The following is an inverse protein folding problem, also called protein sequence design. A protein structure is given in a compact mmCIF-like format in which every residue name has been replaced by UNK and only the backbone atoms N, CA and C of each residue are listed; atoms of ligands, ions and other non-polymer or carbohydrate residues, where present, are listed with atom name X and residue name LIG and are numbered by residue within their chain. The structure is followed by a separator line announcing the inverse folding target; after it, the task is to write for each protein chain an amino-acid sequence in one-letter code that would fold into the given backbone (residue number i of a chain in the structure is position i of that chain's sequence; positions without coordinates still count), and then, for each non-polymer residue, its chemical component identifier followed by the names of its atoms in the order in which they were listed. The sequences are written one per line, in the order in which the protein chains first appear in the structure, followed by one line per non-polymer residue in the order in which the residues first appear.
data_IF_701347026519
#
_entry.id   IF_701347026519
#
_cell.length_a   1.000
_cell.length_b   1.000
_cell.length_c   1.000
_cell.angle_alpha   90.00
_cell.angle_beta   90.00
_cell.angle_gamma   90.00
#
_symmetry.space_group_name_H-M   'P 1'
#
loop_
_entity.id
_entity.type
_entity.pdbx_description
1 polymer ?
#
# COMPACT_ATOMS: atom_id res chain seq x y z
N UNK A 1 5.87 -14.38 3.65
CA UNK A 1 6.77 -13.40 4.21
C UNK A 1 8.21 -12.98 3.03
N UNK A 2 8.87 -14.04 2.67
CA UNK A 2 9.59 -14.16 1.60
C UNK A 2 9.52 -13.15 0.43
N UNK A 3 7.80 -13.34 -0.09
CA UNK A 3 7.90 -12.67 -0.88
C UNK A 3 7.70 -11.05 -1.38
N UNK A 4 7.22 -10.68 -0.15
CA UNK A 4 6.77 -9.46 0.43
C UNK A 4 8.07 -8.57 1.02
N UNK A 5 9.17 -9.65 1.17
CA UNK A 5 11.07 -8.73 1.68
C UNK A 5 11.44 -8.69 0.26
N UNK A 6 11.51 -9.88 -0.47
CA UNK A 6 11.71 -9.58 -1.89
C UNK A 6 11.43 -8.14 -3.01
N UNK A 7 9.83 -8.37 -2.82
CA UNK A 7 9.13 -7.41 -3.25
C UNK A 7 9.60 -5.77 -2.97
N UNK A 8 9.62 -5.98 -1.30
CA UNK A 8 10.42 -4.74 -0.83
C UNK A 8 11.70 -4.50 -1.58
N UNK A 9 12.96 -5.00 -1.18
CA UNK A 9 13.80 -4.86 -1.85
C UNK A 9 13.53 -4.71 -3.66
N UNK A 10 13.36 -5.41 -4.18
CA UNK A 10 12.86 -4.74 -5.84
C UNK A 10 12.49 -3.25 -5.64
N UNK A 11 11.58 -3.02 -5.07
CA UNK A 11 10.93 -1.29 -5.38
C UNK A 11 12.34 -0.70 -4.76
N UNK A 12 12.61 -0.76 -3.76
CA UNK A 12 13.99 0.41 -3.38
C UNK A 12 14.77 0.21 -4.24
N UNK A 13 15.20 -1.02 -5.10
CA UNK A 13 16.46 -0.89 -5.95
C UNK A 13 15.83 -0.16 -7.29
N UNK A 14 14.75 -0.48 -7.43
CA UNK A 14 13.80 0.47 -8.76
C UNK A 14 13.73 2.13 -8.92
N UNK A 15 13.45 2.68 -7.66
CA UNK A 15 13.15 3.59 -7.41
C UNK A 15 13.33 4.57 -6.46
N UNK A 16 13.94 4.04 -5.07
CA UNK A 16 14.47 4.46 -4.12
C UNK A 16 13.79 4.46 -3.37
N UNK A 17 14.42 4.14 -2.09
CA UNK A 17 14.00 4.88 -0.45
C UNK A 17 12.93 5.88 -0.02
N UNK A 18 13.39 7.21 -0.87
CA UNK A 18 12.91 8.32 -0.59
C UNK A 18 11.17 8.46 -1.67
N UNK A 19 11.60 7.87 -2.47
CA UNK A 19 10.19 7.44 -3.74
C UNK A 19 9.27 6.83 -2.72
N UNK A 20 9.39 5.86 -1.67
CA UNK A 20 7.98 5.37 -0.93
C UNK A 20 7.73 5.89 0.15
N UNK A 21 8.90 6.43 0.73
CA UNK A 21 9.18 6.90 2.44
C UNK A 21 9.65 8.02 2.33
N UNK A 22 9.05 9.07 1.38
CA UNK A 22 9.65 10.69 1.88
C UNK A 22 8.55 10.93 3.10
N UNK A 23 7.75 10.29 3.81
CA UNK A 23 6.74 10.88 5.11
C UNK A 23 8.32 10.23 6.09
N UNK A 24 8.83 9.33 6.22
CA UNK A 24 9.48 9.27 7.01
C UNK A 24 11.34 10.03 7.17
N UNK A 25 11.04 10.88 6.25
CA UNK A 25 11.97 12.32 5.73
C UNK A 25 11.35 12.98 6.05
N UNK A 26 10.07 13.63 6.78
CA UNK A 26 9.23 14.65 7.34
C UNK A 26 9.05 15.18 5.47
N UNK A 27 9.44 14.66 4.34
CA UNK A 27 9.10 15.39 2.91
C UNK A 27 7.55 15.31 2.56
N UNK A 28 6.78 15.96 2.99
CA UNK A 28 4.93 16.30 2.61
C UNK A 28 4.78 16.60 1.34
N UNK A 29 5.69 17.46 0.49
CA UNK A 29 5.62 18.69 -0.46
C UNK A 29 4.85 17.85 -1.65
N UNK A 30 5.26 16.59 -2.08
CA UNK A 30 4.75 15.86 -3.37
C UNK A 30 3.33 15.67 -2.72
N UNK A 31 2.96 14.98 -1.47
CA UNK A 31 1.64 14.56 -0.93
C UNK A 31 1.05 15.91 -0.98
N UNK A 32 1.46 17.13 -0.28
CA UNK A 32 0.40 17.98 -0.38
C UNK A 32 -0.25 18.86 -1.65
N UNK A 33 0.76 18.60 -2.50
CA UNK A 33 0.62 18.80 -3.88
C UNK A 33 -0.59 17.92 -4.54
N UNK A 34 -0.47 16.55 -4.33
CA UNK A 34 -1.01 15.28 -5.05
C UNK A 34 -2.56 15.39 -4.51
N UNK A 35 -3.08 16.21 -3.42
CA UNK A 35 -3.72 16.35 -2.21
C UNK A 35 -4.76 17.87 -3.11
N UNK A 36 -3.87 18.71 -3.32
CA UNK A 36 -4.76 19.68 -4.01
C UNK A 36 -4.86 19.01 -5.34
N UNK A 37 -4.34 18.29 -6.29
CA UNK A 37 -4.74 17.84 -7.78
C UNK A 37 -6.19 17.15 -7.29
N UNK A 38 -6.26 16.10 -6.40
CA UNK A 38 -7.45 15.55 -6.02
C UNK A 38 -8.80 15.93 -5.68
N UNK A 39 -8.48 16.97 -4.96
CA UNK A 39 -9.62 17.99 -4.87
C UNK A 39 -10.09 18.90 -5.79
N UNK A 40 -8.95 19.00 -6.70
CA UNK A 40 -9.38 19.30 -8.31
C UNK A 40 -10.36 18.25 -8.87
N UNK A 41 -10.86 16.89 -8.39
CA UNK A 41 -11.23 15.67 -9.17
C UNK A 41 -10.15 15.20 -9.94
N UNK A 42 -8.97 15.85 -10.13
CA UNK A 42 -7.79 15.12 -11.28
C UNK A 42 -7.04 14.25 -10.70
N UNK A 43 -7.06 13.60 -11.46
CA UNK A 43 -5.88 12.44 -10.68
C UNK A 43 -4.20 12.70 -11.16
N UNK A 44 -3.56 12.68 -9.87
CA UNK A 44 -2.19 12.73 -10.51
C UNK A 44 -0.94 11.67 -10.90
N UNK A 45 -0.21 12.61 -11.52
CA UNK A 45 0.78 11.66 -11.78
C UNK A 45 2.07 10.74 -11.00
N UNK A 46 2.30 9.50 -11.11
CA UNK A 46 2.57 9.22 -10.15
C UNK A 46 4.08 9.29 -9.59
N UNK A 47 4.65 10.30 -8.77
CA UNK A 47 6.17 10.65 -8.83
C UNK A 47 6.48 10.24 -7.05
N UNK A 48 7.76 10.69 -7.10
CA UNK A 48 8.53 10.46 -5.28
C UNK A 48 7.77 11.21 -4.75
N UNK A 49 7.85 10.66 -3.60
CA UNK A 49 7.02 11.19 -2.03
C UNK A 49 5.14 12.02 -2.67
N UNK A 50 4.29 11.71 -3.74
CA UNK A 50 3.10 11.87 -4.09
C UNK A 50 2.50 10.87 -3.35
N UNK A 51 1.20 11.03 -3.72
CA UNK A 51 0.24 10.11 -2.62
C UNK A 51 -0.16 8.62 -3.17
N UNK A 52 0.08 8.76 -4.55
CA UNK A 52 0.29 7.14 -4.76
C UNK A 52 1.34 6.16 -4.62
N UNK A 53 2.86 6.99 -4.32
CA UNK A 53 3.59 6.36 -3.90
C UNK A 53 4.21 5.96 -2.32
N UNK A 54 3.01 6.81 -1.86
CA UNK A 54 3.00 7.02 0.00
C UNK A 54 2.05 5.73 0.05
N UNK A 55 0.72 5.46 -0.68
CA UNK A 55 -0.52 4.49 -0.70
C UNK A 55 0.75 3.11 -0.63
N UNK A 56 1.10 2.80 -1.90
CA UNK A 56 2.11 2.15 -2.02
C UNK A 56 2.98 1.35 -0.92
N UNK A 57 3.79 2.78 -0.58
CA UNK A 57 5.00 2.08 0.61
C UNK A 57 4.23 1.78 2.16
N UNK A 58 2.82 2.10 2.24
CA UNK A 58 1.88 2.00 3.21
C UNK A 58 1.55 0.62 2.95
N UNK A 59 0.89 -0.04 1.78
CA UNK A 59 0.35 -1.33 1.53
C UNK A 59 1.35 -2.12 1.98
N UNK A 60 2.49 -2.31 1.50
CA UNK A 60 3.61 -2.94 1.24
C UNK A 60 4.17 -3.27 3.15
N UNK A 61 4.14 -1.74 3.57
CA UNK A 61 4.73 -2.26 4.93
C UNK A 61 3.37 -3.00 6.49
N UNK A 62 2.26 -2.63 5.55
CA UNK A 62 0.99 -3.40 6.50
C UNK A 62 1.01 -5.32 5.99
N UNK A 63 1.84 -5.28 4.45
CA UNK A 63 1.48 -6.32 4.24
C UNK A 63 2.12 -7.16 5.03
N UNK A 64 3.84 -6.99 4.99
CA UNK A 64 5.14 -7.51 5.96
C UNK A 64 4.89 -7.28 7.40
N UNK A 65 3.92 -6.16 8.06
CA UNK A 65 3.30 -6.58 9.46
C UNK A 65 2.21 -7.27 9.51
N UNK A 66 1.38 -7.66 8.85
CA UNK A 66 0.19 -8.72 9.03
C UNK A 66 0.94 -9.81 8.97
N UNK A 67 1.81 -10.18 7.93
CA UNK A 67 2.48 -11.73 7.75
C UNK A 67 3.58 -12.06 8.45
N UNK A 68 3.62 -10.63 9.65
CA UNK A 68 5.19 -10.76 10.64
C UNK A 68 4.03 -10.99 11.93
N UNK A 69 3.28 -10.56 12.15
CA UNK A 69 2.35 -10.63 12.92
C UNK A 69 1.03 -12.11 13.24
N UNK A 70 0.97 -12.37 12.12
CA UNK A 70 0.36 -13.85 11.90
C UNK A 70 1.14 -15.04 12.00
N UNK A 71 2.55 -14.88 11.65
CA UNK A 71 3.40 -16.31 11.57
C UNK A 71 3.83 -15.96 13.03
N UNK A 72 4.25 -14.99 13.89
CA UNK A 72 4.49 -15.09 14.99
C UNK A 72 3.40 -15.60 15.96
N UNK A 73 2.07 -15.39 15.90
CA UNK A 73 0.61 -15.65 16.58
C UNK A 73 0.95 -17.61 16.27
N UNK A 74 0.83 -17.91 15.08
CA UNK A 74 1.15 -19.16 14.48
C UNK A 74 2.29 -19.60 15.43
N UNK A 75 3.46 -19.29 15.91
CA UNK A 75 4.25 -19.77 16.63
C UNK A 75 3.68 -20.12 17.97
N UNK A 76 4.04 -19.03 18.40
CA UNK A 76 2.69 -18.51 19.83
C UNK A 76 1.95 -19.77 20.07
N UNK A 77 0.57 -20.00 19.16
CA UNK A 77 0.04 -20.36 19.55
C UNK A 77 0.15 -21.83 19.64
N UNK A 78 0.94 -22.30 18.58
CA UNK A 78 1.80 -23.52 18.92
C UNK A 78 2.74 -24.36 20.08
N UNK A 79 3.41 -23.55 20.15
CA UNK A 79 4.39 -23.55 21.67
C UNK A 79 3.80 -23.45 22.88
N UNK A 80 2.49 -22.52 22.95
CA UNK A 80 2.04 -22.19 24.62
C UNK A 80 0.75 -22.45 24.85
N UNK A 81 -0.31 -22.74 23.20
CA UNK A 81 -1.61 -22.87 23.73
C UNK A 81 -1.80 -21.81 23.38
N UNK A 82 -3.92 -21.67 22.63
CA UNK A 82 -4.46 -20.47 22.59
C UNK A 82 -4.72 -19.62 23.79
N UNK A 83 -4.68 -19.78 25.05
CA UNK A 83 -4.96 -19.28 25.98
C UNK A 83 -3.63 -19.14 26.52
N UNK A 84 -2.50 -18.43 25.65
CA UNK A 84 -1.38 -17.67 25.91
C UNK A 84 -1.69 -16.32 25.75
N UNK A 85 -1.82 -15.55 26.74
CA UNK A 85 -2.09 -14.08 26.88
C UNK A 85 -1.39 -13.53 25.30
N UNK A 86 -0.25 -13.61 25.35
CA UNK A 86 0.77 -12.83 24.31
C UNK A 86 0.01 -13.84 23.18
N UNK A 87 -0.44 -14.92 22.74
CA UNK A 87 -0.80 -15.55 21.58
C UNK A 87 -2.55 -14.41 20.99
N UNK A 88 -2.97 -14.08 22.49
CA UNK A 88 -4.19 -13.76 22.32
C UNK A 88 -3.78 -12.03 21.17
N UNK A 89 -2.96 -11.50 22.47
CA UNK A 89 -2.51 -9.81 22.20
C UNK A 89 -1.78 -10.11 20.66
N UNK A 90 -1.64 -10.71 19.93
CA UNK A 90 -0.60 -10.81 18.98
C UNK A 90 -1.34 -11.27 18.09
N UNK A 91 -2.59 -12.03 17.62
CA UNK A 91 -3.72 -12.05 17.13
C UNK A 91 -4.61 -10.79 16.93
N UNK A 92 -4.79 -10.11 17.83
CA UNK A 92 -5.28 -8.60 17.83
C UNK A 92 -4.69 -8.14 17.05
N UNK A 93 -3.56 -7.87 16.90
CA UNK A 93 -2.86 -6.75 16.09
C UNK A 93 -2.40 -7.32 14.63
N UNK A 94 -2.55 -8.84 14.42
CA UNK A 94 -2.96 -9.04 13.48
C UNK A 94 -4.01 -8.82 12.53
N UNK A 95 -5.20 -9.22 13.76
CA UNK A 95 -6.67 -8.76 12.79
C UNK A 95 -6.88 -6.96 12.55
N UNK A 96 -6.04 -6.55 13.42
CA UNK A 96 -5.76 -4.98 12.66
C UNK A 96 -5.32 -4.77 11.99
N UNK A 97 -4.29 -5.09 11.52
CA UNK A 97 -3.63 -4.92 10.55
C UNK A 97 -4.32 -5.46 9.55
N UNK A 98 -4.78 -6.15 9.54
CA UNK A 98 -5.87 -6.85 8.39
C UNK A 98 -6.71 -5.98 7.38
N UNK A 99 -7.02 -4.64 8.84
CA UNK A 99 -7.90 -3.89 8.33
C UNK A 99 -7.25 -2.64 7.40
N UNK A 100 -5.68 -2.36 7.48
CA UNK A 100 -5.13 -1.82 6.82
C UNK A 100 -4.99 -2.50 5.36
N UNK A 101 -5.07 -4.09 5.28
CA UNK A 101 -4.93 -4.18 3.90
C UNK A 101 -5.67 -4.67 3.20
N UNK A 102 -6.99 -5.03 3.75
CA UNK A 102 -8.59 -5.05 3.50
C UNK A 102 -8.88 -3.38 2.67
N UNK A 103 -8.58 -1.97 2.83
CA UNK A 103 -8.83 -1.19 2.78
C UNK A 103 -8.23 -0.76 2.04
N UNK A 104 -6.78 -1.06 1.78
CA UNK A 104 -5.96 -1.09 0.66
C UNK A 104 -6.16 -1.51 -0.49
N UNK A 105 -6.34 -3.00 -0.56
CA UNK A 105 -7.09 -3.74 -1.73
C UNK A 105 -8.27 -3.35 -2.28
N UNK A 106 -9.29 -2.04 -1.44
CA UNK A 106 -10.41 -1.65 -2.31
C UNK A 106 -10.03 -0.62 -2.62
N UNK A 107 -9.05 0.10 -2.01
CA UNK A 107 -8.94 1.54 -2.87
C UNK A 107 -7.98 1.32 -3.70
N UNK A 108 -7.13 0.79 -4.22
CA UNK A 108 -5.79 0.70 -4.94
C UNK A 108 -6.65 -0.60 -6.51
N UNK A 109 -7.94 -1.14 -5.58
CA UNK A 109 -8.60 -2.06 -7.09
C UNK A 109 -9.36 -1.02 -7.59
N UNK A 110 -10.23 -0.13 -6.66
CA UNK A 110 -11.00 0.99 -6.94
C UNK A 110 -9.78 1.75 -7.99
N UNK A 111 -8.69 2.49 -7.74
CA UNK A 111 -8.55 3.74 -8.50
C UNK A 111 -7.37 2.77 -9.77
N UNK A 112 -7.63 1.34 -9.82
CA UNK A 112 -6.75 0.44 -11.24
C UNK A 112 -7.72 0.65 -11.60
N UNK A 113 -9.17 -0.09 -11.48
CA UNK A 113 -10.60 -0.12 -12.43
C UNK A 113 -10.64 1.67 -13.18
N UNK A 114 -10.27 2.64 -11.88
CA UNK A 114 -10.45 4.15 -12.50
C UNK A 114 -9.70 4.41 -13.81
N UNK A 115 -8.40 3.78 -13.03
CA UNK A 115 -7.77 4.61 -14.34
C UNK A 115 -7.71 3.41 -15.97
N UNK A 116 -8.27 2.32 -15.70
CA UNK A 116 -8.65 1.64 -17.40
C UNK A 116 -9.75 2.32 -17.80
N UNK A 117 -10.89 2.34 -16.82
CA UNK A 117 -12.23 3.29 -17.45
C UNK A 117 -11.71 4.29 -18.44
N UNK A 118 -11.20 5.18 -17.22
CA UNK A 118 -10.34 6.86 -18.15
C UNK A 118 -9.62 6.44 -19.50
N UNK A 119 -8.66 5.72 -19.45
CA UNK A 119 -7.52 5.13 -20.38
C UNK A 119 -8.81 4.55 -21.78
N UNK A 120 -9.36 3.68 -21.46
CA UNK A 120 -10.62 3.08 -22.61
C UNK A 120 -11.50 4.95 -22.76
N UNK A 121 -11.69 5.31 -22.34
CA UNK A 121 -12.78 6.71 -22.15
C UNK A 121 -11.99 8.19 -23.32
N UNK A 122 -10.87 8.16 -23.28
CA UNK A 122 -10.01 9.07 -23.34
C UNK A 122 -9.49 8.42 -24.84
N UNK A 123 -9.45 6.79 -25.47
CA UNK A 123 -9.26 6.50 -26.57
C UNK A 123 -10.42 6.25 -27.61
N UNK A 124 -11.62 6.39 -26.69
CA UNK A 124 -13.15 6.37 -27.77
C UNK A 124 -12.95 7.71 -28.29
N UNK A 125 -13.06 8.52 -27.50
CA UNK A 125 -12.97 10.06 -27.44
C UNK A 125 -12.39 10.66 -28.56
N UNK A 126 -11.02 9.94 -28.75
CA UNK A 126 -10.05 10.15 -29.50
C UNK A 126 -9.80 9.35 -30.16
N UNK A 127 -10.55 8.51 -31.30
CA UNK A 127 -10.05 7.67 -32.26
C UNK A 127 -8.88 8.26 -33.28
N UNK A 128 -7.80 8.13 -33.10
CA UNK A 128 -6.93 8.14 -33.83
C UNK A 128 -7.02 8.28 -35.30
N UNK A 129 -7.22 9.31 -35.98
CA UNK A 129 -7.21 9.69 -37.23
C UNK A 129 -6.09 8.89 -37.87
N UNK A 130 -5.68 7.46 -38.09
CA UNK A 130 -4.89 7.27 -39.12
C UNK A 130 -5.29 7.72 -40.58
#
# INVERSE_FOLDING_TARGET
MLWGIVMLIWMLTQRGFHYYFAWLTLDFRGMAADLKTLIALRLPDAHAGGVAAFIQGLGVLALLGVALCGGLWFVLNTAFGPSSALAHDVLGLHRFLTVFIETYFWAHGAMGLLHIFLKVRSQRNNPVTE
#
